data_IF_938870679401
#
_entry.id   IF_938870679401
#
_cell.length_a   1.000
_cell.length_b   1.000
_cell.length_c   1.000
_cell.angle_alpha   90.00
_cell.angle_beta   90.00
_cell.angle_gamma   90.00
#
_symmetry.space_group_name_H-M   'P 1'
#
loop_
_entity.id
_entity.type
_entity.pdbx_description
1 polymer ?
#
# COMPACT_ATOMS: atom_id res chain seq x y z
N UNK A 1 11.56 28.68 1.61
CA UNK A 1 11.43 27.93 1.29
C UNK A 1 11.16 26.88 1.47
N UNK A 2 11.17 26.29 0.93
CA UNK A 2 10.34 25.22 0.96
C UNK A 2 10.99 24.19 0.44
N UNK A 3 11.91 23.55 1.56
CA UNK A 3 13.06 22.34 1.42
C UNK A 3 11.85 20.99 1.00
N UNK A 4 10.56 21.59 1.05
CA UNK A 4 9.93 20.42 0.69
C UNK A 4 8.98 20.33 -0.40
N UNK A 5 9.52 20.82 -1.25
CA UNK A 5 8.76 20.96 -2.73
C UNK A 5 10.00 20.11 -3.47
N UNK A 6 9.77 18.90 -3.44
CA UNK A 6 10.44 18.21 -4.34
C UNK A 6 9.62 17.70 -5.93
N UNK A 7 10.66 17.42 -6.88
CA UNK A 7 9.47 17.51 -7.99
C UNK A 7 8.94 16.18 -7.86
N UNK A 8 8.24 16.03 -8.88
CA UNK A 8 7.52 14.66 -8.37
C UNK A 8 8.26 13.37 -8.99
N UNK A 9 8.80 13.38 -9.57
CA UNK A 9 9.52 12.31 -9.87
C UNK A 9 10.22 11.58 -8.81
N UNK A 10 10.78 12.79 -7.74
CA UNK A 10 11.91 12.54 -6.17
C UNK A 10 10.65 11.90 -5.52
N UNK A 11 9.37 12.55 -5.16
CA UNK A 11 8.23 11.82 -4.47
C UNK A 11 8.20 10.60 -4.44
N UNK A 12 7.68 10.42 -3.28
CA UNK A 12 7.48 8.69 -2.84
C UNK A 12 5.82 8.26 -3.90
N UNK A 13 6.04 7.50 -4.71
CA UNK A 13 4.39 6.95 -5.16
C UNK A 13 3.75 5.90 -4.49
N UNK A 14 2.97 6.01 -3.81
CA UNK A 14 1.90 4.86 -3.53
C UNK A 14 0.59 4.14 -3.75
N UNK A 15 0.42 3.42 -3.53
CA UNK A 15 -0.66 2.94 -4.58
C UNK A 15 -1.24 2.14 -3.22
N UNK A 16 -3.14 2.71 -3.13
CA UNK A 16 -4.08 2.04 -2.37
C UNK A 16 -4.50 1.16 -2.77
N UNK A 17 -4.62 0.08 -2.41
CA UNK A 17 -5.32 -1.01 -2.96
C UNK A 17 -6.55 -1.24 -2.32
N UNK A 18 -7.57 -0.22 -2.33
CA UNK A 18 -8.66 -0.69 -1.38
C UNK A 18 -10.41 -0.60 -2.22
N UNK A 19 -11.64 -0.96 -1.70
CA UNK A 19 -12.36 -1.65 -2.06
C UNK A 19 -13.24 -0.39 -1.37
N UNK A 20 -13.34 -0.22 -0.28
CA UNK A 20 -14.41 0.78 1.17
C UNK A 20 -13.73 1.89 0.41
N UNK A 21 -14.76 2.96 -0.21
CA UNK A 21 -14.41 4.60 -0.06
C UNK A 21 -14.12 5.01 0.89
N UNK A 22 -14.63 4.83 1.84
CA UNK A 22 -14.59 5.98 3.35
C UNK A 22 -13.39 5.44 3.81
N UNK A 23 -12.73 4.25 3.69
CA UNK A 23 -11.21 3.84 3.89
C UNK A 23 -10.41 4.33 3.01
N UNK A 24 -10.77 4.34 2.22
CA UNK A 24 -9.32 4.80 0.94
C UNK A 24 -9.39 6.51 0.94
N UNK A 25 -10.32 7.05 1.60
CA UNK A 25 -10.64 8.62 1.82
C UNK A 25 -9.91 8.89 2.90
N UNK A 26 -9.61 7.69 4.16
CA UNK A 26 -8.94 8.08 5.34
C UNK A 26 -7.46 8.04 4.84
N UNK A 27 -6.81 6.36 4.38
CA UNK A 27 -5.66 6.84 3.99
C UNK A 27 -5.17 7.38 3.10
N UNK A 28 -5.91 8.58 2.38
CA UNK A 28 -5.54 9.65 1.28
C UNK A 28 -5.22 10.44 1.82
N UNK A 29 -6.06 10.45 3.07
CA UNK A 29 -6.36 12.03 3.99
C UNK A 29 -4.27 11.94 4.78
N UNK A 30 -4.61 10.80 5.34
CA UNK A 30 -3.48 10.01 6.58
C UNK A 30 -1.78 10.66 5.79
N UNK A 31 -2.18 10.44 4.11
CA UNK A 31 -0.73 10.75 3.78
C UNK A 31 -0.99 11.53 3.17
N UNK A 32 -1.17 12.88 3.03
CA UNK A 32 -1.24 13.79 2.28
C UNK A 32 -0.28 14.81 2.55
N UNK A 33 0.91 14.81 1.47
CA UNK A 33 1.86 15.08 1.83
C UNK A 33 2.66 15.59 0.64
N UNK A 34 3.77 16.94 0.92
CA UNK A 34 4.54 17.01 -0.44
C UNK A 34 5.70 15.88 -0.55
N UNK A 35 5.77 15.02 -0.16
CA UNK A 35 6.84 14.11 -0.36
C UNK A 35 6.29 12.78 -0.80
N UNK A 36 4.67 12.84 -0.89
CA UNK A 36 3.92 11.45 -1.63
C UNK A 36 3.30 12.07 -2.52
N UNK A 37 3.03 10.95 -3.15
CA UNK A 37 2.10 11.00 -4.46
C UNK A 37 1.39 9.25 -4.59
N UNK A 38 0.03 9.71 -3.77
CA UNK A 38 -1.18 8.56 -3.41
C UNK A 38 -1.99 8.45 -4.87
N UNK A 39 -2.28 6.96 -5.45
CA UNK A 39 -3.12 7.11 -6.27
C UNK A 39 -3.87 5.50 -5.52
N UNK A 40 -4.95 5.63 -6.05
CA UNK A 40 -5.87 4.59 -5.55
C UNK A 40 -6.60 4.00 -7.07
N UNK A 41 -6.68 2.43 -6.20
CA UNK A 41 -7.73 1.42 -6.97
C UNK A 41 -8.79 0.62 -6.20
N UNK A 42 -9.69 0.49 -6.45
CA UNK A 42 -10.52 -0.78 -5.98
C UNK A 42 -10.77 -2.17 -6.29
N UNK A 43 -9.91 -2.64 -6.89
CA UNK A 43 -9.65 -4.25 -6.99
C UNK A 43 -8.50 -4.47 -7.80
N UNK A 44 -8.38 -5.42 -7.51
CA UNK A 44 -7.27 -6.13 -8.28
C UNK A 44 -6.43 -6.13 -9.50
N UNK A 45 -7.57 -5.83 -10.40
CA UNK A 45 -7.30 -5.92 -12.20
C UNK A 45 -6.83 -4.60 -12.37
N UNK A 46 -7.28 -3.44 -11.61
CA UNK A 46 -6.70 -2.12 -11.72
C UNK A 46 -5.66 -2.31 -11.09
N UNK A 47 -5.45 -2.29 -9.69
CA UNK A 47 -3.84 -2.88 -9.61
C UNK A 47 -2.84 -3.12 -10.45
N UNK A 48 -3.07 -4.10 -10.37
CA UNK A 48 -2.34 -4.89 -11.80
C UNK A 48 -1.66 -3.89 -13.00
N UNK A 49 -3.18 -3.57 -13.38
CA UNK A 49 -2.58 -2.34 -14.45
C UNK A 49 -1.90 -0.93 -13.78
N UNK A 50 -2.26 -1.05 -12.76
CA UNK A 50 -2.01 0.50 -12.54
C UNK A 50 -0.14 -0.38 -12.31
N UNK A 51 0.51 -0.41 -11.69
CA UNK A 51 1.55 -1.45 -11.29
C UNK A 51 2.39 -1.46 -11.67
N UNK A 52 2.14 -1.94 -13.50
CA UNK A 52 2.70 -2.32 -14.73
C UNK A 52 3.27 -1.21 -15.64
N UNK A 53 1.90 -0.04 -14.98
CA UNK A 53 2.49 1.40 -15.99
C UNK A 53 3.54 2.43 -14.98
N UNK A 54 3.02 2.51 -13.39
CA UNK A 54 3.95 3.35 -13.28
C UNK A 54 4.88 2.89 -12.00
N UNK A 55 4.49 1.98 -11.47
CA UNK A 55 5.48 1.18 -10.77
C UNK A 55 5.76 1.83 -9.28
N UNK A 56 4.76 2.12 -8.68
CA UNK A 56 5.11 2.44 -7.36
C UNK A 56 6.13 2.04 -6.83
N UNK A 57 6.59 3.02 -5.38
CA UNK A 57 7.31 2.22 -4.57
C UNK A 57 6.85 1.69 -3.14
N UNK A 58 5.72 2.02 -3.31
CA UNK A 58 4.92 1.11 -2.06
C UNK A 58 3.49 1.09 -2.32
N UNK A 59 2.99 -0.29 -2.02
CA UNK A 59 1.21 -0.54 -2.13
C UNK A 59 0.68 -0.69 -1.16
N UNK A 60 -0.02 -0.03 -0.89
CA UNK A 60 -1.18 -0.30 0.45
C UNK A 60 -2.61 -1.50 0.22
N UNK A 61 -2.29 -2.37 0.69
CA UNK A 61 -2.80 -3.61 0.16
C UNK A 61 -3.70 -4.12 1.16
N UNK A 62 -5.51 -4.14 1.02
CA UNK A 62 -6.05 -4.84 1.61
C UNK A 62 -6.24 -6.20 0.85
N UNK A 63 -6.71 -7.12 2.00
CA UNK A 63 -6.64 -8.96 1.74
C UNK A 63 -8.04 -8.66 1.25
N UNK A 64 -9.05 -8.15 1.29
CA UNK A 64 -10.55 -8.66 0.77
C UNK A 64 -10.51 -7.75 -0.11
N UNK A 65 -10.20 -8.35 -1.12
CA UNK A 65 -11.10 -7.15 -2.68
C UNK A 65 -12.10 -7.90 -3.28
N UNK A 66 -13.21 -7.18 -4.25
CA UNK A 66 -13.93 -7.85 -5.18
C UNK A 66 -13.72 -8.86 -5.69
N UNK A 67 -12.50 -9.13 -6.67
CA UNK A 67 -11.91 -9.64 -7.19
C UNK A 67 -10.55 -10.51 -7.07
N UNK A 68 -10.65 -10.90 -5.72
CA UNK A 68 -9.93 -11.77 -4.87
C UNK A 68 -9.05 -11.36 -3.59
N UNK A 69 -8.12 -12.30 -3.28
CA UNK A 69 -7.84 -11.74 -1.85
C UNK A 69 -5.72 -10.87 -2.26
N UNK A 70 -6.05 -10.21 -1.39
CA UNK A 70 -4.65 -9.59 -1.41
C UNK A 70 -3.16 -10.04 -1.21
N UNK A 71 -3.47 -11.29 -0.45
CA UNK A 71 -2.61 -12.40 -0.83
C UNK A 71 -1.83 -12.69 -1.91
N UNK A 72 -2.15 -13.13 -2.59
CA UNK A 72 -2.55 -13.36 -4.23
C UNK A 72 -1.46 -12.33 -4.95
N UNK A 73 -2.16 -11.39 -4.91
CA UNK A 73 -1.65 -10.30 -5.68
C UNK A 73 0.05 -9.53 -4.89
N UNK A 74 -0.06 -10.20 -3.59
CA UNK A 74 2.00 -9.76 -3.12
C UNK A 74 2.70 -10.68 -3.80
N UNK A 75 1.72 -12.27 -4.29
CA UNK A 75 3.00 -12.90 -4.96
C UNK A 75 2.89 -12.56 -6.36
N UNK A 76 2.41 -12.29 -6.45
CA UNK A 76 2.56 -11.41 -8.27
C UNK A 76 3.65 -10.13 -8.08
N UNK A 77 3.68 -9.58 -7.31
CA UNK A 77 4.30 -8.21 -7.20
C UNK A 77 5.92 -9.13 -7.24
N UNK A 78 5.80 -9.82 -6.11
CA UNK A 78 7.42 -10.23 -5.87
C UNK A 78 7.47 -10.98 -7.14
N UNK A 79 6.97 -11.44 -7.78
CA UNK A 79 8.16 -12.17 -8.50
C UNK A 79 8.18 -11.29 -10.05
N UNK A 80 7.18 -10.34 -9.96
CA UNK A 80 7.25 -9.02 -11.30
C UNK A 80 8.46 -7.87 -11.08
N UNK A 81 7.87 -7.47 -9.44
CA UNK A 81 8.75 -6.54 -9.33
C UNK A 81 9.13 -6.39 -7.62
N UNK A 82 9.75 -7.06 -7.83
CA UNK A 82 10.34 -7.31 -6.44
C UNK A 82 10.97 -5.93 -5.54
N UNK A 83 11.12 -4.89 -6.32
CA UNK A 83 11.85 -3.47 -5.85
C UNK A 83 10.45 -2.94 -4.79
N UNK A 84 8.92 -3.04 -5.32
CA UNK A 84 7.85 -2.74 -4.91
C UNK A 84 8.16 -2.86 -3.15
N UNK A 85 8.00 -2.44 -2.63
CA UNK A 85 7.12 -2.48 -0.84
C UNK A 85 5.85 -2.56 -0.33
N UNK A 86 5.53 -3.51 0.33
CA UNK A 86 4.21 -4.17 0.34
C UNK A 86 3.84 -3.66 1.92
N UNK A 87 2.67 -3.08 2.37
CA UNK A 87 2.38 -2.82 3.23
C UNK A 87 0.66 -3.75 3.68
N UNK A 88 0.70 -5.23 4.00
CA UNK A 88 -1.18 -5.58 3.79
C UNK A 88 -1.44 -4.65 5.10
N UNK A 89 -3.16 -4.67 4.70
CA UNK A 89 -3.70 -3.99 5.70
C UNK A 89 -4.98 -4.65 5.84
N UNK A 90 -5.53 -5.18 7.13
CA UNK A 90 -6.43 -6.10 6.79
C UNK A 90 -6.76 -6.27 8.54
N UNK A 91 -8.53 -6.60 8.50
CA UNK A 91 -8.69 -6.68 9.98
C UNK A 91 -8.18 -7.76 11.40
N UNK A 92 -8.82 -7.86 12.11
CA UNK A 92 -7.86 -9.09 13.07
C UNK A 92 -7.67 -10.28 12.34
N UNK A 93 -6.66 -11.02 11.92
CA UNK A 93 -7.33 -12.21 11.45
C UNK A 93 -5.25 -12.83 11.51
N UNK A 94 -5.12 -13.19 12.78
CA UNK A 94 -3.59 -13.86 12.74
C UNK A 94 -3.15 -14.39 11.98
N UNK A 95 -3.81 -16.06 11.10
CA UNK A 95 -3.71 -16.48 10.36
C UNK A 95 -2.88 -15.87 8.95
N UNK A 96 -3.82 -14.73 8.52
CA UNK A 96 -4.06 -13.38 7.23
C UNK A 96 -2.58 -12.74 7.50
N UNK A 97 -1.99 -12.18 8.67
CA UNK A 97 -0.88 -11.70 8.91
C UNK A 97 0.34 -12.64 8.88
N UNK A 98 0.55 -13.97 9.05
CA UNK A 98 1.15 -14.89 8.92
C UNK A 98 1.44 -14.89 7.32
N UNK A 99 0.51 -15.31 6.91
CA UNK A 99 0.09 -16.28 5.34
C UNK A 99 1.03 -14.14 4.35
N UNK A 100 0.22 -13.16 4.48
CA UNK A 100 1.06 -12.25 4.20
C UNK A 100 2.30 -12.24 4.09
N UNK A 101 2.97 -12.04 5.85
CA UNK A 101 4.20 -11.96 5.80
C UNK A 101 5.05 -13.26 5.15
N UNK A 102 4.78 -14.45 5.19
CA UNK A 102 4.62 -15.15 4.70
C UNK A 102 5.23 -15.30 3.23
N UNK A 103 4.57 -15.15 2.38
CA UNK A 103 4.48 -14.58 0.97
C UNK A 103 5.30 -13.41 0.68
N UNK A 104 5.44 -12.65 1.47
CA UNK A 104 6.08 -11.67 0.99
C UNK A 104 5.84 -10.19 1.10
N UNK A 105 4.39 -10.12 2.43
CA UNK A 105 4.70 -8.52 2.73
C UNK A 105 5.67 -8.16 3.33
N UNK A 106 6.03 -6.83 3.52
CA UNK A 106 6.90 -5.94 4.03
C UNK A 106 6.18 -5.95 5.31
N UNK A 107 5.59 -5.80 5.47
CA UNK A 107 4.93 -4.88 7.21
C UNK A 107 3.22 -5.45 6.98
N UNK A 108 2.54 -5.84 7.96
CA UNK A 108 1.15 -5.92 8.01
C UNK A 108 0.47 -5.41 9.07
N UNK A 109 -0.59 -3.96 8.37
CA UNK A 109 -1.04 -3.36 9.56
C UNK A 109 -2.48 -3.61 9.68
N UNK A 110 -2.68 -4.02 11.37
CA UNK A 110 -4.33 -4.25 11.43
C UNK A 110 -5.29 -3.09 11.59
N UNK A 111 -6.48 -3.27 11.18
CA UNK A 111 -7.75 -2.24 10.88
C UNK A 111 -8.26 -2.28 12.95
N UNK A 112 -8.18 -1.38 13.32
CA UNK A 112 -8.27 -0.11 13.47
C UNK A 112 -6.80 0.12 13.39
N UNK A 113 -6.47 1.44 12.67
CA UNK A 113 -4.91 1.77 12.90
C UNK A 113 -4.98 3.14 13.41
N UNK A 114 -4.39 3.90 13.59
CA UNK A 114 -3.91 5.05 13.98
C UNK A 114 -2.91 5.85 12.68
N UNK A 115 -2.88 7.18 12.57
CA UNK A 115 -2.20 8.03 11.73
C UNK A 115 -1.01 7.80 11.98
N UNK A 116 -0.40 7.91 13.52
CA UNK A 116 0.62 7.38 14.10
C UNK A 116 1.05 5.66 13.54
N UNK A 117 0.32 5.52 13.57
CA UNK A 117 0.87 3.64 13.16
C UNK A 117 1.26 3.61 11.83
N UNK A 118 0.09 4.47 10.63
CA UNK A 118 0.05 3.96 9.46
C UNK A 118 1.60 4.76 9.05
N UNK A 119 2.13 5.54 9.89
CA UNK A 119 3.28 6.52 9.22
C UNK A 119 4.15 5.81 9.59
N UNK A 120 4.59 5.38 10.70
CA UNK A 120 5.43 4.60 11.56
C UNK A 120 5.68 3.04 10.40
N UNK A 121 4.32 2.66 10.03
CA UNK A 121 4.94 1.34 9.26
C UNK A 121 5.72 1.70 7.87
N UNK A 122 5.28 2.96 7.51
CA UNK A 122 5.62 3.22 6.09
C UNK A 122 7.33 3.36 6.54
N UNK A 123 7.45 4.47 7.39
CA UNK A 123 8.93 5.02 7.35
C UNK A 123 9.68 3.29 7.86
N UNK A 124 9.37 2.60 8.45
CA UNK A 124 10.02 1.34 8.54
C UNK A 124 10.31 0.83 7.49
N UNK A 125 9.18 0.54 6.71
CA UNK A 125 9.30 -0.03 5.28
C UNK A 125 10.00 0.73 4.35
N UNK A 126 10.24 1.87 4.22
CA UNK A 126 10.90 2.65 2.90
C UNK A 126 12.06 2.86 3.23
N UNK A 127 12.87 2.91 4.50
CA UNK A 127 13.71 3.35 5.30
C UNK A 127 14.54 1.97 5.47
#
# INVERSE_FOLDING_TARGET
>A
MTANNKPKNDRTKILVVEDEGDMALLLELALDSEQMIVDHVHNLCDARDFVDKEQPGLVLLDNRLPDGLGIDFISYLKRKYPQIKIIMISGVDPAAEDAALATGADKFLRKPFTKSQLHDSISKVLN
#
